data_IF_593847711566
#
_entry.id   IF_593847711566
#
_cell.length_a   1.000
_cell.length_b   1.000
_cell.length_c   1.000
_cell.angle_alpha   90.00
_cell.angle_beta   90.00
_cell.angle_gamma   90.00
#
_symmetry.space_group_name_H-M   'P 1'
#
loop_
_entity.id
_entity.type
_entity.pdbx_description
1 polymer ?
#
# COMPACT_ATOMS: atom_id res chain seq x y z
N UNK A 1 -13.71 -10.06 15.21
CA UNK A 1 -13.25 -11.40 15.29
C UNK A 1 -13.05 -12.44 13.71
N UNK A 2 -13.56 -12.00 12.44
CA UNK A 2 -13.83 -12.68 11.64
C UNK A 2 -12.97 -11.51 10.56
N UNK A 3 -12.17 -10.17 11.12
CA UNK A 3 -11.78 -9.47 9.72
C UNK A 3 -10.12 -9.72 10.00
N UNK A 4 -9.67 -10.60 11.77
CA UNK A 4 -8.29 -10.64 11.83
C UNK A 4 -7.88 -11.56 10.91
N UNK A 5 -9.09 -12.98 10.39
CA UNK A 5 -8.83 -14.03 10.16
C UNK A 5 -8.06 -14.01 8.88
N UNK A 6 -8.89 -12.69 8.44
CA UNK A 6 -8.04 -12.36 6.66
C UNK A 6 -6.88 -11.85 7.20
N UNK A 7 -6.48 -11.13 7.82
CA UNK A 7 -5.00 -10.67 8.06
C UNK A 7 -3.78 -11.71 8.18
N UNK A 8 -4.36 -12.41 9.14
CA UNK A 8 -3.19 -13.55 9.56
C UNK A 8 -3.44 -14.60 8.10
N UNK A 9 -3.60 -14.81 7.62
CA UNK A 9 -3.51 -15.67 5.90
C UNK A 9 -2.45 -15.19 5.41
N UNK A 10 -2.32 -13.77 5.11
CA UNK A 10 -1.49 -13.18 4.50
C UNK A 10 0.15 -12.60 4.66
N UNK A 11 0.78 -13.55 5.99
CA UNK A 11 1.64 -13.00 6.69
C UNK A 11 2.73 -14.07 6.65
N UNK A 12 3.99 -14.10 5.98
CA UNK A 12 5.04 -14.93 5.92
C UNK A 12 5.42 -15.71 5.19
N UNK A 13 4.57 -16.54 5.34
CA UNK A 13 5.54 -18.35 4.25
C UNK A 13 4.35 -18.50 2.85
N UNK A 14 2.67 -17.86 2.92
CA UNK A 14 2.42 -18.16 1.57
C UNK A 14 2.23 -16.86 0.35
N UNK A 15 2.80 -15.79 0.49
CA UNK A 15 2.66 -14.55 -0.30
C UNK A 15 3.13 -15.02 -1.43
N UNK A 16 4.44 -15.68 -1.73
CA UNK A 16 4.75 -16.24 -2.80
C UNK A 16 3.72 -17.51 -3.65
N UNK A 17 3.04 -18.26 -3.11
CA UNK A 17 1.85 -19.10 -3.76
C UNK A 17 0.65 -18.00 -4.13
N UNK A 18 0.42 -16.82 -3.25
CA UNK A 18 -0.99 -16.05 -3.97
C UNK A 18 -0.26 -15.31 -5.47
N UNK A 19 0.91 -15.68 -5.46
CA UNK A 19 1.83 -14.20 -6.43
C UNK A 19 1.73 -15.56 -7.57
N UNK A 20 2.41 -16.94 -7.53
CA UNK A 20 2.07 -18.08 -8.39
C UNK A 20 0.66 -17.98 -8.66
N UNK A 21 -0.16 -18.14 -7.94
CA UNK A 21 -1.96 -19.00 -8.26
C UNK A 21 -2.41 -17.52 -8.93
N UNK A 22 -2.05 -16.44 -8.62
CA UNK A 22 -2.04 -15.28 -9.59
C UNK A 22 -1.66 -15.19 -10.83
N UNK A 23 -1.00 -15.41 -11.54
CA UNK A 23 -0.36 -15.41 -12.38
C UNK A 23 -0.53 -16.53 -13.55
N UNK A 24 -0.89 -18.16 -12.07
CA UNK A 24 -1.31 -18.83 -13.02
C UNK A 24 -2.80 -18.56 -13.67
N UNK A 25 -3.95 -18.09 -12.70
CA UNK A 25 -4.64 -17.67 -13.27
C UNK A 25 -5.21 -16.84 -14.22
N UNK A 26 -4.12 -15.95 -14.10
CA UNK A 26 -3.70 -14.75 -15.20
C UNK A 26 -3.46 -15.55 -16.69
N UNK A 27 -2.51 -16.72 -16.81
CA UNK A 27 -2.61 -17.34 -17.60
C UNK A 27 -3.78 -18.23 -18.73
N UNK A 28 -4.37 -18.44 -17.34
CA UNK A 28 -5.57 -19.38 -17.94
C UNK A 28 -6.73 -18.32 -18.75
N UNK A 29 -6.71 -17.49 -17.96
CA UNK A 29 -7.96 -15.85 -18.41
C UNK A 29 -7.24 -15.83 -19.76
N UNK A 30 -6.45 -15.46 -19.77
CA UNK A 30 -5.58 -14.71 -21.51
C UNK A 30 -6.17 -15.85 -22.26
N UNK A 31 -5.38 -17.26 -22.10
CA UNK A 31 -6.25 -18.63 -22.89
C UNK A 31 -7.51 -18.23 -23.01
N UNK A 32 -8.42 -18.22 -22.07
CA UNK A 32 -10.00 -18.25 -22.21
C UNK A 32 -10.23 -17.26 -23.35
N UNK A 33 -9.76 -16.05 -23.11
CA UNK A 33 -9.62 -14.47 -23.79
C UNK A 33 -9.34 -14.84 -25.35
N UNK A 34 -8.84 -15.67 -25.16
CA UNK A 34 -8.21 -15.85 -26.88
C UNK A 34 -9.00 -17.12 -26.93
N UNK A 35 -10.24 -17.66 -26.79
CA UNK A 35 -10.85 -18.85 -27.13
C UNK A 35 -11.41 -18.50 -28.59
N UNK A 36 -10.55 -18.49 -29.45
CA UNK A 36 -10.96 -19.47 -31.12
C UNK A 36 -10.50 -20.79 -31.15
N UNK A 37 -11.41 -21.64 -31.26
CA UNK A 37 -11.14 -22.78 -31.34
C UNK A 37 -10.11 -23.57 -32.46
N UNK A 38 -10.46 -22.79 -33.53
CA UNK A 38 -9.41 -22.68 -34.69
C UNK A 38 -8.10 -22.58 -34.91
N UNK A 39 -7.80 -21.90 -33.45
CA UNK A 39 -6.20 -21.15 -33.51
C UNK A 39 -5.33 -22.78 -32.78
N UNK A 40 -4.27 -23.32 -33.09
CA UNK A 40 -3.62 -24.16 -32.69
C UNK A 40 -2.78 -23.49 -31.42
N UNK A 41 -2.93 -24.95 -30.56
CA UNK A 41 -2.61 -24.36 -29.13
C UNK A 41 -1.16 -24.12 -29.09
N UNK A 42 -0.29 -24.32 -29.27
CA UNK A 42 1.18 -24.42 -29.65
C UNK A 42 1.20 -22.69 -29.56
N UNK A 43 1.10 -22.08 -30.67
CA UNK A 43 0.67 -20.69 -31.02
C UNK A 43 0.26 -19.85 -30.23
N UNK A 44 -0.83 -20.37 -29.25
CA UNK A 44 -1.39 -19.69 -28.46
C UNK A 44 -0.84 -19.70 -27.00
N UNK A 45 -0.41 -20.94 -26.58
CA UNK A 45 0.86 -20.68 -25.40
C UNK A 45 1.88 -19.70 -25.78
N UNK A 46 2.72 -19.74 -26.71
CA UNK A 46 3.57 -19.29 -26.90
C UNK A 46 2.54 -17.99 -27.22
N UNK A 47 1.93 -17.29 -27.76
CA UNK A 47 1.82 -15.97 -27.29
C UNK A 47 1.38 -15.54 -25.82
N UNK A 48 0.77 -16.15 -25.48
CA UNK A 48 0.43 -15.71 -23.57
C UNK A 48 1.46 -15.93 -22.69
N UNK A 49 2.65 -17.03 -22.77
CA UNK A 49 3.60 -17.15 -21.82
C UNK A 49 4.25 -16.26 -21.99
N UNK A 50 4.78 -15.29 -23.46
CA UNK A 50 5.64 -14.38 -23.61
C UNK A 50 4.80 -13.34 -23.01
N UNK A 51 3.90 -12.80 -23.29
CA UNK A 51 3.13 -12.03 -22.68
C UNK A 51 3.17 -11.83 -21.39
N UNK A 52 2.78 -13.03 -20.35
CA UNK A 52 2.87 -12.85 -18.87
C UNK A 52 4.32 -12.70 -18.38
N UNK A 53 5.68 -13.04 -19.42
CA UNK A 53 6.73 -13.07 -18.65
C UNK A 53 6.87 -11.26 -18.66
N UNK A 54 6.48 -10.65 -19.83
CA UNK A 54 7.07 -9.17 -19.76
C UNK A 54 6.08 -8.54 -19.34
N UNK A 55 4.80 -8.95 -18.86
CA UNK A 55 3.70 -8.14 -17.58
C UNK A 55 4.38 -8.70 -16.11
N UNK A 56 4.74 -9.58 -16.01
CA UNK A 56 5.81 -9.75 -14.75
C UNK A 56 6.36 -8.95 -14.47
N UNK A 57 7.62 -9.13 -15.22
CA UNK A 57 8.60 -7.28 -15.11
C UNK A 57 8.15 -6.46 -14.80
N UNK A 58 7.22 -6.35 -15.49
CA UNK A 58 6.60 -4.94 -15.38
C UNK A 58 5.59 -4.92 -13.91
N UNK A 59 4.82 -5.39 -14.42
CA UNK A 59 4.18 -5.42 -12.45
C UNK A 59 5.24 -5.52 -11.37
N UNK A 60 6.12 -6.23 -11.43
CA UNK A 60 7.47 -6.25 -9.99
C UNK A 60 7.75 -4.98 -10.20
N UNK A 61 8.25 -4.14 -11.47
CA UNK A 61 9.06 -2.93 -11.49
C UNK A 61 8.32 -1.43 -10.99
N UNK A 62 6.73 -1.80 -11.70
CA UNK A 62 6.16 -1.16 -10.64
C UNK A 62 5.74 -1.60 -8.87
N UNK A 63 5.75 -2.21 -9.14
CA UNK A 63 5.01 -2.36 -7.24
C UNK A 63 6.21 -2.79 -5.95
N UNK A 64 7.23 -3.14 -6.66
CA UNK A 64 8.40 -3.41 -5.87
C UNK A 64 9.27 -1.95 -6.11
N UNK A 65 9.83 -1.09 -6.96
CA UNK A 65 10.68 0.21 -6.99
C UNK A 65 9.60 0.98 -7.24
N UNK A 66 9.05 1.34 -7.97
CA UNK A 66 8.02 2.40 -8.54
C UNK A 66 7.23 3.37 -7.47
N UNK A 67 6.51 2.48 -7.24
CA UNK A 67 5.53 2.61 -6.35
C UNK A 67 6.19 3.12 -4.57
N UNK A 68 6.92 2.29 -3.99
CA UNK A 68 7.40 2.84 -2.72
C UNK A 68 8.95 4.05 -2.91
N UNK A 69 9.19 3.73 -4.07
CA UNK A 69 10.46 5.07 -4.46
C UNK A 69 9.78 6.41 -4.73
N UNK A 70 8.97 6.27 -5.31
CA UNK A 70 8.27 7.72 -6.01
C UNK A 70 7.04 7.99 -5.66
N UNK A 71 5.84 7.12 -5.15
CA UNK A 71 4.65 7.44 -5.00
C UNK A 71 4.11 7.40 -3.76
N UNK A 72 4.86 7.38 -3.14
CA UNK A 72 4.99 6.96 -1.52
C UNK A 72 5.83 8.47 -0.85
N UNK A 73 6.94 8.61 -1.59
CA UNK A 73 7.53 9.87 -1.22
C UNK A 73 7.30 11.00 -2.12
N UNK A 74 5.59 11.29 -2.57
CA UNK A 74 5.21 12.24 -3.08
C UNK A 74 5.58 12.86 -4.38
N UNK A 75 6.39 11.93 -4.96
CA UNK A 75 7.28 12.38 -6.72
C UNK A 75 5.94 11.89 -7.32
N UNK A 76 4.83 12.39 -7.39
CA UNK A 76 4.23 11.67 -8.54
C UNK A 76 4.12 12.16 -9.71
N UNK A 77 4.87 13.02 -10.28
CA UNK A 77 5.04 13.19 -11.45
C UNK A 77 6.13 12.40 -12.25
N UNK A 78 7.06 12.12 -11.56
CA UNK A 78 8.41 10.92 -11.78
C UNK A 78 8.14 9.65 -11.87
N UNK A 79 7.23 9.15 -11.15
CA UNK A 79 6.24 8.19 -11.06
C UNK A 79 5.14 7.81 -12.22
N UNK A 80 4.38 8.78 -12.87
CA UNK A 80 3.55 8.67 -13.62
C UNK A 80 4.58 8.65 -14.88
N UNK A 81 5.38 9.33 -14.88
CA UNK A 81 6.62 9.32 -16.39
C UNK A 81 7.09 8.32 -16.65
N UNK A 82 7.68 7.88 -15.64
CA UNK A 82 8.15 5.82 -15.60
C UNK A 82 7.15 4.66 -15.68
N UNK A 83 6.50 5.05 -15.27
CA UNK A 83 4.88 4.23 -15.64
C UNK A 83 4.43 3.99 -16.88
N UNK A 84 4.42 5.30 -17.38
CA UNK A 84 4.14 5.58 -18.79
C UNK A 84 5.65 4.95 -19.64
N UNK A 85 6.08 5.35 -19.46
CA UNK A 85 7.77 4.78 -20.22
C UNK A 85 7.84 3.41 -20.06
N UNK A 86 7.63 2.78 -18.90
CA UNK A 86 7.86 1.55 -18.97
C UNK A 86 6.55 0.89 -19.48
N UNK A 87 5.51 1.19 -19.80
CA UNK A 87 3.56 0.76 -20.33
C UNK A 87 4.25 0.90 -21.87
N UNK A 88 4.82 1.71 -22.81
CA UNK A 88 4.92 1.97 -23.87
C UNK A 88 6.01 1.06 -24.25
N UNK A 89 7.12 0.91 -23.18
CA UNK A 89 8.32 -0.06 -23.58
C UNK A 89 8.06 -1.19 -23.75
N UNK A 90 7.24 -1.60 -22.41
CA UNK A 90 6.67 -3.06 -22.87
C UNK A 90 5.81 -3.66 -23.96
N UNK A 91 4.80 -2.48 -24.55
CA UNK A 91 3.90 -2.68 -25.19
C UNK A 91 4.93 -2.91 -26.79
N UNK A 92 6.52 -2.12 -26.91
CA UNK A 92 6.90 -2.41 -28.20
C UNK A 92 7.17 -4.00 -28.03
N UNK A 93 8.06 -4.52 -26.97
CA UNK A 93 8.48 -5.92 -26.97
C UNK A 93 7.47 -7.00 -27.32
N UNK A 94 5.99 -6.16 -26.70
CA UNK A 94 4.93 -7.01 -26.87
C UNK A 94 4.77 -7.49 -28.33
N UNK A 95 4.46 -6.12 -28.74
CA UNK A 95 4.62 -5.87 -30.66
C UNK A 95 5.45 -7.00 -31.12
N UNK A 96 6.68 -6.45 -31.11
CA UNK A 96 7.43 -7.40 -31.80
C UNK A 96 7.67 -8.41 -31.43
N UNK A 97 7.04 -8.97 -30.03
CA UNK A 97 8.24 -10.61 -30.12
C UNK A 97 6.55 -11.32 -30.93
N UNK A 98 4.64 -10.81 -30.50
CA UNK A 98 4.08 -10.67 -30.79
C UNK A 98 4.25 -11.15 -32.73
N UNK A 99 4.50 -10.45 -33.48
CA UNK A 99 4.80 -10.36 -34.91
C UNK A 99 5.83 -11.12 -35.19
N UNK A 100 6.96 -11.38 -34.57
CA UNK A 100 8.36 -12.75 -34.83
C UNK A 100 7.46 -13.98 -34.54
N UNK A 101 6.49 -14.11 -33.82
CA UNK A 101 6.31 -15.35 -33.62
C UNK A 101 4.62 -15.70 -34.32
N UNK A 102 4.03 -14.53 -34.80
CA UNK A 102 2.84 -14.70 -35.79
C UNK A 102 3.84 -15.40 -37.38
N UNK A 103 4.75 -14.30 -37.52
CA UNK A 103 5.40 -14.50 -39.13
C UNK A 103 6.16 -16.24 -38.71
N UNK A 104 6.64 -16.60 -37.69
CA UNK A 104 7.38 -17.59 -37.73
C UNK A 104 6.48 -18.65 -37.99
N UNK A 105 5.69 -19.10 -37.47
CA UNK A 105 4.15 -19.29 -37.28
C UNK A 105 3.51 -19.64 -39.28
N UNK A 106 3.70 -18.30 -39.40
CA UNK A 106 3.43 -18.42 -40.75
C UNK A 106 4.19 -19.23 -42.19
N UNK A 107 5.22 -18.90 -41.83
CA UNK A 107 6.36 -19.63 -42.93
C UNK A 107 6.38 -21.18 -42.56
N UNK A 108 6.53 -21.56 -41.25
CA UNK A 108 6.71 -23.07 -40.65
C UNK A 108 5.58 -23.77 -40.72
N UNK A 109 4.09 -23.35 -40.63
CA UNK A 109 2.86 -24.05 -40.35
C UNK A 109 1.96 -23.35 -40.95
N UNK A 110 2.35 -23.28 -42.61
CA UNK A 110 0.92 -22.49 -43.53
C UNK A 110 -0.12 -22.92 -43.45
N UNK A 111 -0.89 -24.06 -42.85
CA UNK A 111 -1.78 -25.00 -43.33
C UNK A 111 -2.76 -24.24 -41.62
N UNK A 112 -2.06 -23.47 -41.12
CA UNK A 112 -2.63 -23.26 -39.58
C UNK A 112 -3.52 -22.19 -39.58
N UNK A 113 -4.19 -22.23 -38.92
CA UNK A 113 -5.14 -20.85 -38.55
C UNK A 113 -4.56 -19.66 -37.83
N UNK A 114 -4.25 -19.01 -38.07
CA UNK A 114 -2.69 -18.26 -37.38
C UNK A 114 -4.42 -16.65 -36.71
N UNK A 115 -3.70 -16.11 -35.31
CA UNK A 115 -4.62 -15.01 -35.06
C UNK A 115 -3.96 -13.74 -35.82
N UNK A 116 -5.13 -12.78 -36.15
CA UNK A 116 -5.01 -11.82 -37.18
C UNK A 116 -4.85 -10.56 -35.87
N UNK A 117 -4.59 -9.30 -36.34
CA UNK A 117 -4.08 -8.03 -35.63
C UNK A 117 -5.43 -7.74 -34.49
N UNK A 118 -6.42 -7.93 -34.75
CA UNK A 118 -7.74 -7.96 -33.94
C UNK A 118 -7.76 -8.77 -32.23
N UNK A 119 -7.38 -10.02 -32.74
CA UNK A 119 -7.35 -11.09 -31.70
C UNK A 119 -5.67 -10.75 -30.93
N UNK A 120 -4.31 -10.42 -31.71
CA UNK A 120 -3.46 -9.53 -31.09
C UNK A 120 -4.03 -8.30 -30.06
N UNK A 121 -4.75 -7.88 -30.92
CA UNK A 121 -5.47 -6.48 -29.65
C UNK A 121 -6.19 -6.82 -28.73
N UNK A 122 -6.90 -7.87 -28.83
CA UNK A 122 -7.67 -8.19 -27.50
C UNK A 122 -6.63 -8.97 -26.58
N UNK A 123 -6.04 -9.65 -27.15
CA UNK A 123 -4.81 -10.03 -26.06
C UNK A 123 -4.15 -9.19 -25.38
N UNK A 124 -3.57 -8.52 -26.31
CA UNK A 124 -2.72 -7.24 -25.43
C UNK A 124 -3.70 -6.37 -24.44
N UNK A 125 -4.91 -6.24 -24.88
CA UNK A 125 -5.78 -5.28 -23.93
C UNK A 125 -6.19 -5.93 -22.81
N UNK A 126 -6.51 -7.59 -23.02
CA UNK A 126 -6.51 -8.36 -22.02
C UNK A 126 -5.24 -8.52 -20.98
N UNK A 127 -4.46 -8.35 -21.35
CA UNK A 127 -3.04 -8.93 -20.66
C UNK A 127 -2.78 -7.53 -19.73
N UNK A 128 -3.07 -5.91 -20.30
CA UNK A 128 -2.56 -4.67 -19.51
C UNK A 128 -4.05 -4.29 -18.64
N UNK A 129 -4.99 -4.79 -18.62
CA UNK A 129 -6.28 -4.94 -17.79
C UNK A 129 -5.23 -6.17 -16.46
N UNK A 130 -5.11 -7.01 -17.06
CA UNK A 130 -4.61 -7.94 -15.77
C UNK A 130 -3.22 -7.13 -15.21
N UNK A 131 -2.40 -6.39 -15.54
CA UNK A 131 -1.57 -5.81 -15.14
C UNK A 131 -1.42 -5.03 -14.48
N UNK A 132 -2.76 -4.16 -14.63
CA UNK A 132 -3.44 -2.94 -14.14
C UNK A 132 -3.85 -3.43 -12.20
N UNK A 133 -4.87 -4.81 -12.86
CA UNK A 133 -5.22 -5.46 -11.64
C UNK A 133 -4.38 -5.91 -10.32
N UNK A 134 -3.23 -6.16 -10.90
CA UNK A 134 -2.30 -6.54 -10.10
C UNK A 134 -1.52 -5.85 -9.17
N UNK A 135 -1.10 -4.61 -10.01
CA UNK A 135 -0.86 -3.23 -9.60
C UNK A 135 -1.78 -2.29 -7.72
N UNK A 136 -3.14 -2.48 -8.74
CA UNK A 136 -3.93 -1.96 -7.99
C UNK A 136 -4.26 -2.79 -6.26
N UNK A 137 -4.48 -4.34 -6.95
CA UNK A 137 -4.22 -5.20 -5.47
C UNK A 137 -3.16 -4.76 -4.28
N UNK A 138 -1.75 -4.86 -5.50
CA UNK A 138 -0.51 -4.61 -4.44
C UNK A 138 -0.81 -3.45 -3.86
N UNK A 139 -1.06 -2.12 -4.97
CA UNK A 139 -1.64 -1.13 -3.95
C UNK A 139 -2.08 -0.82 -2.91
N UNK A 140 -3.16 -1.62 -3.03
CA UNK A 140 -4.34 -1.32 -1.92
C UNK A 140 -3.77 -1.81 -0.63
N UNK A 141 -3.28 -2.90 -0.61
CA UNK A 141 -2.45 -3.96 0.19
C UNK A 141 -1.47 -3.06 1.13
N UNK A 142 -0.70 -2.59 0.27
CA UNK A 142 0.73 -1.75 1.19
C UNK A 142 0.09 -0.56 1.21
N UNK A 143 -0.68 0.01 0.89
CA UNK A 143 -1.29 1.64 1.21
C UNK A 143 -1.85 1.42 2.52
N UNK A 144 -3.17 -0.10 3.12
CA UNK A 144 -3.50 0.03 3.88
C UNK A 144 -2.40 -0.86 4.99
N UNK A 145 -1.15 -1.47 4.55
CA UNK A 145 -0.66 -1.83 5.47
C UNK A 145 0.30 -0.60 6.27
N UNK A 146 0.78 0.34 5.58
CA UNK A 146 1.32 1.45 5.75
C UNK A 146 0.37 2.36 6.71
N UNK A 147 -0.82 2.65 6.58
CA UNK A 147 -1.87 2.74 7.00
C UNK A 147 -1.74 2.92 8.65
N UNK A 148 -2.12 0.92 9.07
CA UNK A 148 -2.01 0.42 10.36
C UNK A 148 -0.76 0.54 11.08
N UNK A 149 0.69 0.47 9.81
CA UNK A 149 2.41 1.03 10.76
C UNK A 149 2.03 2.42 11.17
N UNK A 150 1.51 3.26 10.36
CA UNK A 150 0.85 4.57 11.20
C UNK A 150 0.12 4.70 11.97
N UNK A 151 -0.79 4.25 12.61
CA UNK A 151 -1.75 3.98 13.28
C UNK A 151 -1.27 3.72 14.27
N UNK A 152 -0.30 2.65 14.82
CA UNK A 152 0.14 2.08 15.78
C UNK A 152 1.10 3.00 16.25
N UNK A 153 1.85 3.59 15.75
CA UNK A 153 3.18 4.52 15.95
C UNK A 153 2.68 5.76 16.51
N UNK A 154 1.51 6.15 15.90
CA UNK A 154 0.66 7.53 16.50
C UNK A 154 0.20 6.89 18.01
N UNK A 155 -0.72 5.84 17.69
CA UNK A 155 -1.11 5.65 19.04
C UNK A 155 0.11 5.54 20.07
N UNK A 156 0.97 4.94 19.51
CA UNK A 156 2.07 4.99 20.71
C UNK A 156 3.18 6.09 21.12
N UNK A 157 2.57 7.11 20.56
CA UNK A 157 3.33 8.50 20.81
C UNK A 157 2.79 9.21 21.81
N UNK A 158 1.20 9.23 21.12
CA UNK A 158 -0.10 9.98 22.12
C UNK A 158 -0.03 9.02 23.53
N UNK A 159 0.13 7.38 23.69
CA UNK A 159 0.42 7.31 24.66
C UNK A 159 1.71 7.70 25.65
N UNK A 160 3.16 8.00 24.51
CA UNK A 160 4.03 8.09 25.69
C UNK A 160 3.69 9.73 26.27
N UNK A 161 3.20 10.30 25.29
CA UNK A 161 2.85 11.91 25.53
C UNK A 161 1.96 12.17 27.08
N UNK A 162 0.98 11.57 26.78
CA UNK A 162 -0.04 11.11 28.17
C UNK A 162 1.08 10.89 28.98
N UNK A 163 2.22 9.44 29.06
CA UNK A 163 2.92 9.46 30.39
C UNK A 163 3.40 10.51 30.79
N UNK A 164 4.34 11.08 29.91
CA UNK A 164 5.07 12.17 30.26
C UNK A 164 4.20 13.17 30.66
N UNK A 165 3.21 13.79 30.71
CA UNK A 165 2.47 14.82 31.18
C UNK A 165 2.20 14.69 32.57
N UNK A 166 1.86 13.22 32.78
CA UNK A 166 1.08 12.58 33.95
C UNK A 166 2.32 12.65 35.10
N UNK A 167 3.72 12.46 34.48
CA UNK A 167 5.14 12.92 35.06
C UNK A 167 5.13 13.59 35.57
N UNK A 168 5.02 15.18 34.74
CA UNK A 168 5.25 16.64 34.77
C UNK A 168 4.38 16.85 36.01
N UNK A 169 3.22 16.45 36.00
CA UNK A 169 1.85 16.75 37.32
C UNK A 169 2.41 16.47 38.65
N UNK A 170 3.00 15.16 38.48
CA UNK A 170 3.49 14.24 39.70
C UNK A 170 4.07 14.97 40.49
N UNK A 171 5.52 15.45 39.40
CA UNK A 171 6.71 16.37 39.50
C UNK A 171 6.54 17.78 40.38
N UNK A 172 5.41 18.24 39.63
CA UNK A 172 5.15 19.67 40.04
C UNK A 172 4.19 19.70 41.57
N UNK A 173 3.34 18.83 41.45
CA UNK A 173 2.42 18.70 42.93
C UNK A 173 3.36 18.12 43.88
N UNK A 174 4.60 17.59 43.23
CA UNK A 174 5.88 17.28 44.23
C UNK A 174 6.47 18.80 44.49
N UNK A 175 6.66 19.47 43.90
CA UNK A 175 7.45 20.65 44.21
C UNK A 175 6.54 22.04 44.71
N UNK A 176 5.18 21.36 44.92
CA UNK A 176 4.21 22.27 45.90
C UNK A 176 4.98 22.23 47.25
N UNK A 177 5.62 23.25 47.72
CA UNK A 177 6.32 22.82 49.32
C UNK A 177 5.04 23.21 50.37
N UNK A 178 5.68 21.74 51.00
CA UNK A 178 4.47 22.24 52.48
C UNK A 178 4.22 23.33 53.23
N UNK A 179 5.46 23.72 53.15
CA UNK A 179 5.53 25.06 53.89
C UNK A 179 4.86 26.49 52.99
N UNK A 180 4.95 26.28 52.03
CA UNK A 180 3.96 27.26 51.37
C UNK A 180 2.53 26.96 51.62
N UNK A 181 2.11 26.01 52.09
CA UNK A 181 0.77 25.17 52.40
C UNK A 181 0.65 25.51 53.98
N UNK A 182 1.58 26.26 54.86
CA UNK A 182 1.40 26.31 55.69
C UNK A 182 2.33 27.62 56.10
N UNK A 183 2.73 28.33 55.21
CA UNK A 183 2.47 29.75 55.25
C UNK A 183 1.30 30.62 55.01
N UNK A 184 0.43 30.06 53.97
CA UNK A 184 -0.81 30.32 53.65
C UNK A 184 -1.72 30.46 54.80
N UNK A 185 -1.76 29.17 55.73
CA UNK A 185 -2.26 28.90 56.61
C UNK A 185 -2.25 29.82 57.55
N UNK A 186 -0.95 30.42 58.33
CA UNK A 186 -0.52 30.93 59.39
C UNK A 186 -0.87 32.37 59.10
N UNK A 187 -0.22 32.83 57.58
CA UNK A 187 -0.94 34.06 57.45
C UNK A 187 -2.40 34.16 57.30
N UNK A 188 -3.38 33.11 57.13
CA UNK A 188 -4.98 33.70 57.06
C UNK A 188 -5.64 33.82 58.56
N UNK A 189 -4.28 32.53 59.09
CA UNK A 189 -4.63 32.32 60.94
C UNK A 189 -4.48 33.83 61.41
N UNK A 190 -3.54 34.53 61.52
CA UNK A 190 -2.97 35.85 61.56
C UNK A 190 -3.63 37.13 61.24
N UNK A 191 -4.67 37.08 60.03
CA UNK A 191 -5.39 37.81 59.41
C UNK A 191 -6.67 37.78 59.95
N UNK A 192 -7.33 36.44 60.35
CA UNK A 192 -8.45 35.91 61.12
C UNK A 192 -8.31 36.68 62.80
N UNK A 193 -7.14 36.55 63.11
CA UNK A 193 -6.88 37.02 64.60
C UNK A 193 -6.69 38.60 64.75
N UNK A 194 -6.12 38.88 63.47
CA UNK A 194 -6.69 40.58 63.29
C UNK A 194 -7.84 41.05 63.15
N UNK A 195 -9.05 40.32 63.37
CA UNK A 195 -10.27 41.00 63.37
C UNK A 195 -10.02 42.14 64.94
N UNK A 196 -9.90 42.93 64.20
CA UNK A 196 -10.19 43.94 65.33
C UNK A 196 -11.26 44.07 65.92
N UNK A 197 -11.10 43.42 67.51
CA UNK A 197 -12.18 44.30 68.54
C UNK A 197 -12.38 45.36 68.34
N UNK A 198 -14.14 45.70 67.62
CA UNK A 198 -14.75 47.13 67.36
C UNK A 198 -14.50 47.66 68.75
N UNK A 199 -13.71 48.69 68.91
CA UNK A 199 -13.66 49.36 69.64
C UNK A 199 -15.07 50.49 69.36
N UNK A 200 -15.70 49.39 70.53
CA UNK A 200 -17.44 50.16 71.03
C UNK A 200 -16.90 51.24 71.42
N UNK A 201 -17.72 52.76 71.24
CA UNK A 201 -17.74 54.04 71.59
C UNK A 201 -17.73 53.64 72.63
N UNK A 202 -17.31 54.86 73.46
CA UNK A 202 -17.86 55.82 74.54
C UNK A 202 -16.75 56.27 75.38
N UNK A 203 -16.43 57.92 75.49
CA UNK A 203 -16.60 58.73 76.60
C UNK A 203 -15.13 58.74 77.16
#
# INVERSE_FOLDING_TARGET
MKIDTFHKTFTGKRRWLWHILYWILAALILLFVFINPKFDLQIRLVLVASMIVVSYFLTWLINYILIPRFLFKNKIWTFIYLVFGGFIFTMWINFFASFGILIYSAYTLPELLIPNGQDILILLAGNYIIVFTAVVIHFIRESYRRMNEKNEIEKQRLLAESKLKDAQMKLLQGQIHPHFLFNMLNNLYGLKKKTPKRHALQF
#
